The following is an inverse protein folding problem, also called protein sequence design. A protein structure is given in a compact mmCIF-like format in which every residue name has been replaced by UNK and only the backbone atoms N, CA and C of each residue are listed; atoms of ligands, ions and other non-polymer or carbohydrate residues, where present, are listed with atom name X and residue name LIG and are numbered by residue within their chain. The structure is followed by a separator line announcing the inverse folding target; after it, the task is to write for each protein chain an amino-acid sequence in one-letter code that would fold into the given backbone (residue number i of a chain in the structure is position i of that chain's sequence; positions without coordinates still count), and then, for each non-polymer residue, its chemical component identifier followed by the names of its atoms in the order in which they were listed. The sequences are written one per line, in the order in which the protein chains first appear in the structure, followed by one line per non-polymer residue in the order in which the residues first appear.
data_IF_578741131537
#
_entry.id   IF_578741131537
#
_cell.length_a   1.000
_cell.length_b   1.000
_cell.length_c   1.000
_cell.angle_alpha   90.00
_cell.angle_beta   90.00
_cell.angle_gamma   90.00
#
_symmetry.space_group_name_H-M   'P 1'
#
loop_
_entity.id
_entity.type
_entity.pdbx_description
1 polymer ?
#
# COMPACT_ATOMS: atom_id res chain seq x y z
N UNK A 1 -23.49 12.57 -14.17
CA UNK A 1 -22.14 11.66 -14.50
C UNK A 1 -22.09 10.34 -13.54
N UNK A 2 -22.75 9.44 -13.99
CA UNK A 2 -22.43 8.12 -13.22
C UNK A 2 -22.14 6.99 -13.81
N UNK A 3 -20.84 6.72 -13.89
CA UNK A 3 -20.02 5.40 -14.27
C UNK A 3 -19.24 5.35 -13.13
N UNK A 4 -19.28 4.58 -11.72
CA UNK A 4 -18.65 4.23 -11.43
C UNK A 4 -17.14 3.49 -11.95
N UNK A 5 -16.52 4.41 -12.33
CA UNK A 5 -15.25 4.12 -12.92
C UNK A 5 -14.41 3.48 -12.01
N UNK A 6 -13.56 2.52 -12.86
CA UNK A 6 -12.62 1.57 -12.00
C UNK A 6 -11.42 1.86 -12.27
N UNK A 7 -10.38 1.12 -11.69
CA UNK A 7 -8.88 1.36 -12.37
C UNK A 7 -9.07 0.41 -13.72
N UNK A 8 -9.99 -0.10 -14.03
CA UNK A 8 -9.94 -1.15 -15.15
C UNK A 8 -10.24 0.07 -16.19
N UNK A 9 -11.01 1.01 -16.17
CA UNK A 9 -11.77 2.12 -16.59
C UNK A 9 -10.15 3.02 -16.87
N UNK A 10 -9.46 3.01 -16.41
CA UNK A 10 -7.55 3.94 -16.77
C UNK A 10 -7.04 3.19 -17.30
N UNK A 11 -6.87 1.83 -17.08
CA UNK A 11 -6.22 0.63 -17.69
C UNK A 11 -6.78 0.97 -19.23
N UNK A 12 -7.81 0.75 -19.55
CA UNK A 12 -8.40 0.98 -20.93
C UNK A 12 -8.41 2.12 -21.50
N UNK A 13 -8.33 4.02 -20.68
CA UNK A 13 -7.99 4.85 -20.88
C UNK A 13 -6.39 5.00 -21.14
N UNK A 14 -5.52 4.65 -21.14
CA UNK A 14 -3.90 4.46 -21.24
C UNK A 14 -4.22 3.60 -22.71
N UNK A 15 -4.84 3.34 -22.88
CA UNK A 15 -4.82 2.51 -24.66
C UNK A 15 -5.26 3.38 -25.53
N UNK A 16 -7.22 3.57 -25.25
CA UNK A 16 -7.70 4.02 -25.99
C UNK A 16 -8.93 5.21 -25.36
N UNK A 17 -7.94 6.51 -25.29
CA UNK A 17 -8.87 7.50 -24.84
C UNK A 17 -10.49 7.64 -25.54
N UNK A 18 -10.97 7.31 -27.09
CA UNK A 18 -12.05 6.96 -27.57
C UNK A 18 -12.96 7.15 -26.77
N UNK A 19 -13.04 5.67 -26.30
CA UNK A 19 -14.48 5.92 -25.32
C UNK A 19 -14.68 6.58 -24.19
N UNK A 20 -13.31 7.61 -23.80
CA UNK A 20 -13.50 8.52 -22.69
C UNK A 20 -13.73 10.18 -23.57
N UNK A 21 -13.75 10.30 -24.62
CA UNK A 21 -13.84 11.18 -24.89
C UNK A 21 -14.87 12.70 -24.43
N UNK A 22 -16.29 12.13 -24.52
CA UNK A 22 -17.30 12.26 -23.73
C UNK A 22 -16.99 13.12 -22.21
N UNK A 23 -16.36 12.29 -21.69
CA UNK A 23 -16.04 12.48 -20.14
C UNK A 23 -14.92 13.52 -20.40
N UNK A 24 -14.07 13.36 -20.90
CA UNK A 24 -13.18 14.34 -21.77
C UNK A 24 -13.98 15.91 -21.70
N UNK A 25 -14.33 15.81 -22.49
CA UNK A 25 -15.12 16.94 -23.17
C UNK A 25 -15.67 18.26 -21.77
N UNK A 26 -16.36 17.17 -20.77
CA UNK A 26 -16.88 17.45 -19.79
C UNK A 26 -15.80 18.49 -19.00
N UNK A 27 -14.60 17.83 -18.74
CA UNK A 27 -13.36 18.46 -17.86
C UNK A 27 -13.47 20.28 -18.06
N UNK A 28 -13.24 20.69 -17.36
CA UNK A 28 -12.39 21.86 -17.25
C UNK A 28 -11.27 22.30 -18.00
N UNK A 29 -11.32 23.42 -18.77
CA UNK A 29 -10.33 24.27 -20.16
C UNK A 29 -8.98 23.64 -19.96
N UNK A 30 -8.90 23.03 -18.76
CA UNK A 30 -6.85 23.03 -18.77
C UNK A 30 -6.95 21.57 -18.90
N UNK A 31 -7.57 20.78 -18.19
CA UNK A 31 -7.48 19.09 -17.67
C UNK A 31 -7.97 18.48 -19.05
N UNK A 32 -9.18 19.12 -19.72
CA UNK A 32 -9.36 18.63 -21.16
C UNK A 32 -8.25 18.73 -22.23
N UNK A 33 -7.30 20.45 -22.28
CA UNK A 33 -6.83 20.57 -23.40
C UNK A 33 -5.40 19.36 -22.97
N UNK A 34 -5.38 19.09 -22.04
CA UNK A 34 -4.05 18.39 -21.73
C UNK A 34 -4.48 16.82 -22.27
N UNK A 35 -5.97 16.19 -22.19
CA UNK A 35 -6.31 15.15 -22.54
C UNK A 35 -6.62 15.08 -24.35
N UNK A 36 -6.74 16.42 -24.70
CA UNK A 36 -6.79 16.15 -26.13
C UNK A 36 -5.33 16.71 -26.98
N UNK A 37 -4.56 17.20 -26.29
CA UNK A 37 -2.86 17.41 -27.09
C UNK A 37 -2.01 16.71 -26.28
N UNK A 38 -1.70 16.56 -25.25
CA UNK A 38 -0.44 16.18 -24.24
C UNK A 38 -0.47 14.82 -23.90
N UNK A 39 -1.61 14.21 -23.67
CA UNK A 39 -2.11 12.69 -23.63
C UNK A 39 -1.87 12.44 -24.80
N UNK A 40 -2.08 12.07 -26.01
CA UNK A 40 -1.67 11.75 -26.79
C UNK A 40 -0.24 11.58 -27.71
N UNK A 41 0.41 12.59 -27.11
CA UNK A 41 2.12 13.06 -27.48
C UNK A 41 2.57 11.78 -26.73
N UNK A 42 3.83 11.30 -27.85
CA UNK A 42 5.09 10.58 -27.65
C UNK A 42 5.72 10.86 -26.04
N UNK A 43 5.67 12.12 -25.81
CA UNK A 43 6.41 12.89 -24.49
C UNK A 43 5.90 11.84 -23.06
N UNK A 44 4.29 11.27 -23.65
CA UNK A 44 4.07 10.88 -22.21
C UNK A 44 3.64 9.36 -22.35
N UNK A 45 4.39 8.39 -23.36
CA UNK A 45 4.08 7.43 -23.81
C UNK A 45 4.77 6.25 -22.80
N UNK A 46 6.19 7.10 -22.37
CA UNK A 46 6.82 6.23 -21.03
C UNK A 46 6.26 5.84 -19.94
N UNK A 47 5.75 7.26 -19.34
CA UNK A 47 4.93 7.23 -18.12
C UNK A 47 3.29 6.89 -18.05
N UNK A 48 2.61 6.85 -19.55
CA UNK A 48 1.83 5.61 -19.64
C UNK A 48 2.05 4.11 -19.55
N UNK A 49 3.45 4.05 -19.84
CA UNK A 49 3.70 2.40 -19.50
C UNK A 49 4.01 2.13 -18.38
N UNK A 50 4.69 2.91 -17.65
CA UNK A 50 4.93 2.79 -15.94
C UNK A 50 3.35 2.29 -15.76
N UNK A 51 2.79 3.59 -15.60
CA UNK A 51 1.44 3.46 -14.50
C UNK A 51 1.20 1.70 -15.40
N UNK A 52 0.87 1.76 -16.49
CA UNK A 52 -0.19 0.36 -16.78
C UNK A 52 0.76 -0.58 -16.00
N UNK A 53 2.42 -0.81 -16.15
CA UNK A 53 2.84 -1.34 -15.45
C UNK A 53 2.64 -1.86 -14.60
N UNK A 54 2.57 -0.87 -13.28
CA UNK A 54 2.16 -0.71 -11.91
C UNK A 54 0.71 -1.13 -11.81
N UNK A 55 -0.45 -0.76 -12.37
CA UNK A 55 -1.81 -1.69 -12.02
C UNK A 55 -1.68 -2.86 -13.04
N UNK A 56 -0.68 -3.67 -13.61
CA UNK A 56 -0.92 -4.66 -14.02
C UNK A 56 -0.41 -6.00 -12.92
N UNK A 57 0.79 -5.13 -12.22
CA UNK A 57 1.46 -6.01 -11.15
C UNK A 57 0.11 -6.03 -10.16
N UNK A 58 -0.76 -5.14 -10.12
CA UNK A 58 -1.81 -5.09 -8.74
C UNK A 58 -2.96 -6.09 -9.13
N UNK A 59 -3.35 -5.91 -10.85
CA UNK A 59 -4.20 -6.80 -11.21
C UNK A 59 -4.03 -8.43 -11.24
N UNK A 60 -2.68 -8.72 -11.13
CA UNK A 60 -1.69 -10.06 -11.24
C UNK A 60 -2.49 -10.76 -9.90
N UNK A 61 -2.79 -10.12 -8.84
CA UNK A 61 -3.67 -10.47 -7.51
C UNK A 61 -5.04 -10.28 -8.11
N UNK A 62 -5.63 -11.98 -7.66
CA UNK A 62 -7.18 -11.68 -7.85
C UNK A 62 -7.96 -11.30 -7.02
N UNK A 63 -7.63 -11.18 -5.63
CA UNK A 63 -8.15 -10.48 -4.69
C UNK A 63 -7.98 -8.60 -4.24
N UNK A 64 -6.82 -8.49 -5.32
CA UNK A 64 -6.51 -6.67 -5.46
C UNK A 64 -7.41 -6.51 -6.21
N UNK A 65 -7.43 -7.22 -7.57
CA UNK A 65 -8.44 -6.83 -8.96
C UNK A 65 -9.72 -6.35 -8.41
N UNK A 66 -9.91 -7.60 -7.65
CA UNK A 66 -11.68 -7.52 -6.76
C UNK A 66 -12.08 -6.47 -6.07
N UNK A 67 -10.67 -5.97 -5.40
CA UNK A 67 -10.97 -5.01 -4.68
C UNK A 67 -10.92 -3.97 -4.80
N UNK A 68 -10.17 -3.69 -6.38
CA UNK A 68 -9.96 -2.53 -7.12
C UNK A 68 -10.82 -2.07 -8.40
N UNK A 69 -11.58 -3.37 -8.62
CA UNK A 69 -12.61 -3.27 -9.67
C UNK A 69 -13.94 -3.12 -9.00
N UNK A 70 -14.31 -2.74 -7.87
CA UNK A 70 -15.48 -2.85 -7.10
C UNK A 70 -15.90 -1.38 -7.71
N UNK A 71 -17.30 -1.58 -7.99
CA UNK A 71 -18.30 -0.29 -8.51
C UNK A 71 -18.39 0.89 -7.31
N UNK A 72 -18.34 0.24 -5.91
CA UNK A 72 -18.50 0.96 -5.26
C UNK A 72 -17.31 0.77 -3.76
N UNK A 73 -17.19 2.39 -3.38
CA UNK A 73 -16.03 1.98 -2.35
C UNK A 73 -16.79 1.88 -1.25
N UNK A 74 -16.34 1.10 -0.34
CA UNK A 74 -17.16 0.63 1.14
C UNK A 74 -16.32 1.13 1.88
N UNK A 75 -15.43 0.79 2.06
CA UNK A 75 -14.52 1.85 3.03
C UNK A 75 -13.95 3.28 2.75
N UNK A 76 -14.31 4.97 3.72
CA UNK A 76 -14.07 5.42 3.92
C UNK A 76 -13.45 6.06 4.76
N UNK A 77 -12.00 6.27 4.44
CA UNK A 77 -10.82 6.36 5.13
C UNK A 77 -11.16 7.80 6.16
N UNK A 78 -11.45 8.28 5.07
CA UNK A 78 -12.22 10.12 6.15
C UNK A 78 -12.69 9.72 7.43
N UNK A 79 -13.60 9.20 6.91
CA UNK A 79 -14.87 8.93 8.04
C UNK A 79 -14.64 7.62 8.86
N UNK A 80 -13.66 6.70 8.63
CA UNK A 80 -12.68 5.93 9.73
C UNK A 80 -12.23 6.39 10.81
N UNK A 81 -11.12 7.08 10.24
CA UNK A 81 -9.94 7.92 10.86
C UNK A 81 -10.57 9.18 11.99
N UNK A 82 -11.69 9.97 11.49
CA UNK A 82 -12.42 10.48 12.43
C UNK A 82 -13.39 9.86 13.73
N UNK A 83 -13.89 8.66 12.98
CA UNK A 83 -14.43 7.79 14.25
C UNK A 83 -13.85 7.41 15.08
N UNK A 84 -12.17 7.09 14.99
CA UNK A 84 -11.43 6.82 15.97
C UNK A 84 -11.16 5.33 15.98
N UNK A 85 -11.87 4.50 14.53
CA UNK A 85 -11.60 2.87 14.06
C UNK A 85 -10.75 2.56 14.00
N UNK A 86 -10.46 1.47 14.14
CA UNK A 86 -9.16 0.04 14.52
C UNK A 86 -8.77 -0.33 13.08
N UNK A 87 -8.23 -0.27 12.10
CA UNK A 87 -7.90 -0.53 10.30
C UNK A 87 -6.66 -1.27 10.57
N UNK A 88 -7.10 -2.76 10.47
CA UNK A 88 -6.13 -3.63 9.81
C UNK A 88 -6.00 -4.14 8.49
N UNK A 89 -5.00 -3.71 8.02
CA UNK A 89 -4.65 -3.60 6.06
C UNK A 89 -3.56 -4.98 6.32
N UNK A 90 -4.00 -5.69 6.15
CA UNK A 90 -2.57 -7.26 5.75
C UNK A 90 -2.42 -7.16 4.48
N UNK A 91 -0.71 -6.51 4.38
CA UNK A 91 0.26 -6.67 3.41
C UNK A 91 0.82 -7.73 3.11
N UNK A 92 0.55 -8.85 3.61
CA UNK A 92 0.89 -10.30 3.83
C UNK A 92 1.81 -10.34 2.41
N UNK A 93 3.27 -11.16 2.04
CA UNK A 93 3.84 -11.42 0.42
C UNK A 93 3.16 -12.61 0.27
N UNK A 94 3.20 -13.63 1.36
CA UNK A 94 2.34 -14.97 0.95
C UNK A 94 1.14 -15.11 0.16
N UNK A 95 0.32 -13.82 0.60
CA UNK A 95 -0.76 -13.77 -0.37
C UNK A 95 -0.97 -13.05 -1.33
N UNK A 96 -0.04 -11.60 -1.29
CA UNK A 96 -0.18 -10.65 -2.18
C UNK A 96 0.95 -10.50 -3.38
N UNK A 97 2.05 -11.36 -3.16
CA UNK A 97 3.27 -11.79 -3.42
C UNK A 97 3.95 -10.32 -3.98
N UNK A 98 4.44 -10.08 -5.22
CA UNK A 98 4.62 -8.72 -5.98
C UNK A 98 4.05 -7.90 -5.95
N UNK A 99 2.43 -7.63 -5.56
CA UNK A 99 1.73 -6.81 -5.25
C UNK A 99 1.87 -6.25 -3.80
N UNK A 100 2.20 -6.59 -2.79
CA UNK A 100 2.60 -6.06 -1.45
C UNK A 100 3.04 -4.48 -1.44
N UNK A 101 3.76 -4.21 -2.02
CA UNK A 101 4.09 -3.22 -1.72
C UNK A 101 3.68 -1.97 -2.19
N UNK A 102 2.87 -2.34 -3.74
CA UNK A 102 2.31 -1.67 -4.71
C UNK A 102 1.09 -1.03 -3.60
N UNK A 103 0.14 -2.27 -3.37
CA UNK A 103 -0.85 -2.14 -2.57
C UNK A 103 -0.55 -1.54 -1.44
N UNK A 104 0.40 -1.72 -0.02
CA UNK A 104 0.79 -1.26 1.02
C UNK A 104 0.80 0.51 0.70
N UNK A 105 1.55 1.20 -0.38
CA UNK A 105 1.95 2.46 -1.04
C UNK A 105 0.33 3.16 -1.33
N UNK A 106 -0.20 2.08 -1.85
CA UNK A 106 -1.87 3.08 -2.28
C UNK A 106 -2.64 3.20 -0.62
N UNK A 107 -2.68 2.57 0.03
CA UNK A 107 -2.96 2.43 1.33
C UNK A 107 -1.98 3.58 1.81
N UNK A 108 -1.00 4.02 1.96
CA UNK A 108 -0.46 4.80 2.80
C UNK A 108 -1.25 6.36 2.16
N UNK A 109 -1.23 6.39 0.77
CA UNK A 109 -1.33 7.64 0.02
C UNK A 109 -2.68 7.90 0.13
N UNK A 110 -4.03 6.94 0.28
CA UNK A 110 -5.30 6.93 1.09
C UNK A 110 -5.49 7.80 2.19
N UNK A 111 -4.82 6.82 3.26
CA UNK A 111 -4.62 7.46 4.42
C UNK A 111 -4.11 9.10 4.41
N UNK A 112 -3.48 9.28 3.53
CA UNK A 112 -2.63 11.00 3.53
C UNK A 112 -3.52 11.64 3.28
N UNK A 113 -4.23 11.57 1.95
CA UNK A 113 -5.52 12.28 1.49
C UNK A 113 -6.37 12.51 2.21
N UNK A 114 -6.85 11.41 2.92
CA UNK A 114 -7.77 10.98 4.15
C UNK A 114 -7.49 12.94 5.09
N UNK A 115 -5.96 11.98 5.58
CA UNK A 115 -5.96 12.92 6.84
C UNK A 115 -5.61 14.56 6.22
N UNK A 116 -5.33 14.52 4.83
CA UNK A 116 -5.38 16.39 4.01
C UNK A 116 -6.78 16.53 4.01
N UNK A 117 -7.84 15.47 3.80
CA UNK A 117 -8.95 16.25 3.94
C UNK A 117 -9.61 16.72 5.19
N UNK A 118 -9.29 16.82 6.46
CA UNK A 118 -8.88 17.15 7.83
C UNK A 118 -8.73 18.48 7.55
N UNK A 119 -8.34 19.08 7.21
CA UNK A 119 -8.33 20.35 6.78
C UNK A 119 -9.14 20.96 7.09
N UNK A 120 -10.71 20.45 6.35
CA UNK A 120 -11.89 21.36 6.38
C UNK A 120 -12.34 21.25 8.16
N UNK A 121 -11.57 20.41 8.82
CA UNK A 121 -12.15 20.37 9.92
C UNK A 121 -12.04 21.41 10.99
N UNK A 122 -12.25 21.70 12.08
CA UNK A 122 -11.27 22.41 13.70
C UNK A 122 -10.22 21.49 14.57
N UNK A 123 -9.13 22.52 14.23
CA UNK A 123 -8.19 21.41 15.15
C UNK A 123 -8.76 20.96 16.68
N UNK A 124 -9.50 21.56 17.08
CA UNK A 124 -10.19 20.73 18.29
C UNK A 124 -10.59 19.68 18.41
N UNK A 125 -11.68 19.51 17.11
CA UNK A 125 -12.61 18.41 16.54
C UNK A 125 -11.86 17.28 15.98
N UNK A 126 -10.79 17.58 15.49
CA UNK A 126 -9.88 16.54 15.00
C UNK A 126 -9.59 15.43 16.58
N UNK A 127 -9.99 13.84 15.93
CA UNK A 127 -9.82 13.08 16.70
C UNK A 127 -8.34 12.49 16.45
N UNK A 128 -7.37 12.04 17.47
CA UNK A 128 -5.78 11.73 17.11
C UNK A 128 -5.78 10.31 16.87
N UNK A 129 -5.13 10.36 15.44
CA UNK A 129 -4.60 8.89 14.95
C UNK A 129 -3.79 8.37 14.73
N UNK A 130 -3.51 7.18 14.37
CA UNK A 130 -1.89 6.36 14.17
C UNK A 130 -1.92 6.01 12.99
N UNK A 131 -1.07 5.88 12.44
CA UNK A 131 -0.11 5.26 11.31
C UNK A 131 0.83 4.49 11.82
N UNK A 132 0.77 3.08 11.80
CA UNK A 132 1.30 2.12 12.28
C UNK A 132 2.09 1.20 10.74
N UNK A 133 3.28 1.41 10.42
CA UNK A 133 3.76 0.60 9.52
C UNK A 133 4.90 -0.10 9.68
N UNK A 134 4.37 -1.94 9.42
CA UNK A 134 5.34 -2.48 9.57
C UNK A 134 6.31 -2.61 9.11
N UNK A 135 7.54 -2.92 8.95
CA UNK A 135 8.34 -3.22 6.99
C UNK A 135 8.50 -2.35 6.75
N UNK A 136 8.62 -0.66 7.12
CA UNK A 136 8.32 0.05 6.18
C UNK A 136 9.06 0.47 5.36
N UNK A 137 10.54 0.10 5.58
CA UNK A 137 11.15 0.07 4.30
C UNK A 137 10.86 -0.55 2.80
N UNK A 138 9.98 -1.46 2.74
CA UNK A 138 9.17 -1.76 1.41
C UNK A 138 8.53 -0.63 1.12
N UNK A 139 8.09 0.73 1.77
CA UNK A 139 7.04 1.82 1.37
C UNK A 139 7.54 3.00 1.55
N UNK A 140 9.47 3.17 1.80
CA UNK A 140 9.52 4.41 1.98
C UNK A 140 10.30 5.00 0.14
N UNK A 141 9.36 6.17 0.26
CA UNK A 141 8.85 6.96 -1.38
C UNK A 141 8.47 8.25 -0.58
N UNK A 142 8.58 8.91 -1.68
CA UNK A 142 8.35 10.39 -1.12
C UNK A 142 6.99 10.78 -0.52
N UNK A 143 6.41 9.75 -0.97
CA UNK A 143 4.86 10.02 0.18
C UNK A 143 5.06 10.01 1.45
N UNK A 144 6.25 9.26 2.33
CA UNK A 144 6.40 9.33 3.55
C UNK A 144 7.07 10.37 3.57
N UNK A 145 8.09 11.11 3.19
CA UNK A 145 8.76 12.24 3.38
C UNK A 145 7.17 12.74 3.75
N UNK A 146 6.44 13.54 2.99
CA UNK A 146 5.18 14.09 2.95
C UNK A 146 4.76 14.38 4.18
N UNK A 147 4.53 12.76 4.46
CA UNK A 147 3.62 12.40 5.26
C UNK A 147 4.45 12.77 7.12
N UNK A 148 5.69 12.36 7.13
CA UNK A 148 6.22 12.65 8.14
C UNK A 148 6.48 14.31 8.47
N UNK A 149 6.20 15.50 7.15
CA UNK A 149 5.75 16.84 7.62
C UNK A 149 4.79 17.23 7.29
N UNK A 150 3.90 16.49 7.08
CA UNK A 150 2.33 17.60 6.85
C UNK A 150 1.65 16.90 8.12
N UNK A 151 1.45 15.80 8.30
CA UNK A 151 0.42 14.87 9.00
C UNK A 151 0.14 15.51 10.77
N UNK A 152 1.45 16.39 11.13
CA UNK A 152 1.21 16.40 12.61
C UNK A 152 0.63 17.42 13.00
N UNK A 153 -0.03 18.19 11.56
CA UNK A 153 -1.02 19.60 11.99
C UNK A 153 -2.38 18.77 12.09
N UNK A 154 -3.09 17.60 11.23
CA UNK A 154 -3.60 16.96 11.15
C UNK A 154 -4.04 15.78 12.14
N UNK A 155 -3.20 16.34 13.59
CA UNK A 155 -3.44 15.16 14.35
C UNK A 155 -2.86 13.48 14.36
N UNK A 156 -2.54 13.40 13.53
CA UNK A 156 -1.71 11.79 12.85
C UNK A 156 -0.24 12.16 13.62
N UNK A 157 -0.77 10.86 14.41
CA UNK A 157 1.00 10.27 15.02
C UNK A 157 1.41 9.06 13.69
N UNK A 158 2.45 8.72 13.52
CA UNK A 158 3.50 8.12 12.43
C UNK A 158 3.94 7.05 13.52
N UNK A 159 4.31 5.80 13.14
CA UNK A 159 4.99 4.59 13.77
C UNK A 159 5.56 4.12 12.40
N UNK A 160 7.23 3.39 12.72
CA UNK A 160 7.20 2.95 11.05
C UNK A 160 8.58 1.87 12.27
N UNK A 161 8.41 0.71 11.75
CA UNK A 161 9.71 -0.13 12.49
C UNK A 161 10.11 -0.41 11.14
N UNK A 162 11.24 -0.50 10.65
CA UNK A 162 12.08 -1.77 9.72
C UNK A 162 13.60 -1.84 10.24
N UNK A 163 14.07 -2.94 9.74
CA UNK A 163 15.54 -3.92 10.33
C UNK A 163 16.76 -2.80 9.38
N UNK A 164 16.80 -2.24 8.59
CA UNK A 164 17.87 -1.81 8.66
C UNK A 164 17.89 -0.52 7.43
N UNK A 165 18.80 0.31 8.06
CA UNK A 165 18.39 1.82 8.04
C UNK A 165 19.45 2.34 6.25
N UNK A 166 20.17 1.63 5.87
CA UNK A 166 20.94 1.07 4.41
C UNK A 166 19.80 1.39 2.95
N UNK A 167 18.52 0.83 3.37
CA UNK A 167 17.29 0.94 2.67
C UNK A 167 16.76 2.12 2.58
N UNK A 168 16.82 3.07 3.74
CA UNK A 168 16.23 4.43 3.29
C UNK A 168 17.56 5.30 2.31
N UNK A 169 17.00 6.04 1.46
CA UNK A 169 17.78 7.23 1.24
C UNK A 169 18.51 8.08 2.06
N UNK A 170 19.59 9.01 1.53
CA UNK A 170 19.94 9.87 2.79
C UNK A 170 19.51 10.74 2.82
N UNK A 171 18.34 11.45 2.28
CA UNK A 171 17.04 12.54 2.09
C UNK A 171 16.26 11.90 3.10
N UNK A 172 15.61 10.73 3.19
CA UNK A 172 14.64 9.98 3.66
C UNK A 172 15.35 9.72 5.48
N UNK A 173 16.43 9.79 5.74
CA UNK A 173 16.99 9.38 7.20
C UNK A 173 17.09 10.87 7.38
N UNK A 174 17.43 11.64 6.74
CA UNK A 174 17.15 13.00 7.66
C UNK A 174 15.92 13.48 8.11
N UNK A 175 15.17 13.30 7.01
CA UNK A 175 13.38 13.51 7.37
C UNK A 175 13.05 13.19 8.77
N UNK A 176 13.13 11.19 8.55
CA UNK A 176 12.98 10.61 10.27
C UNK A 176 13.65 11.54 10.89
N UNK A 177 14.70 11.09 10.89
CA UNK A 177 15.65 12.13 12.01
C UNK A 177 15.52 13.26 12.43
N UNK A 178 14.81 14.65 11.14
CA UNK A 178 14.14 15.91 12.10
C UNK A 178 12.95 15.26 12.58
N UNK A 179 11.43 14.46 11.90
CA UNK A 179 10.52 14.36 12.16
C UNK A 179 9.83 13.79 13.72
N UNK A 180 10.83 12.62 13.74
CA UNK A 180 10.41 11.29 14.53
C UNK A 180 10.81 12.73 16.23
N UNK A 181 10.29 12.33 17.32
CA UNK A 181 10.00 13.08 18.30
C UNK A 181 10.98 11.73 19.16
N UNK A 182 10.17 10.15 19.26
CA UNK A 182 10.74 9.04 19.84
C UNK A 182 11.37 7.93 18.87
N UNK A 183 12.36 7.45 19.34
CA UNK A 183 13.40 6.50 18.44
C UNK A 183 13.55 5.55 19.56
N UNK A 184 13.52 4.17 18.83
CA UNK A 184 14.10 3.13 19.36
C UNK A 184 14.78 2.52 19.17
N UNK A 185 15.75 1.70 19.16
CA UNK A 185 16.76 0.61 18.43
C UNK A 185 17.20 -0.45 19.20
N UNK A 186 17.17 -1.30 18.77
CA UNK A 186 17.79 -2.68 19.62
C UNK A 186 17.90 -3.94 18.46
N UNK A 187 19.01 -4.71 18.65
CA UNK A 187 19.81 -5.49 17.37
C UNK A 187 19.94 -5.05 16.36
N UNK A 188 20.58 -4.23 16.09
CA UNK A 188 21.05 -3.41 15.12
C UNK A 188 22.32 -3.81 14.52
N UNK A 189 23.01 -3.62 13.49
CA UNK A 189 24.26 -3.76 12.87
C UNK A 189 24.92 -2.48 13.75
N UNK A 190 27.12 -2.91 14.04
CA UNK A 190 27.46 -2.07 14.18
C UNK A 190 27.54 -0.74 13.20
N UNK A 191 27.29 -0.57 12.02
CA UNK A 191 27.18 0.41 11.22
C UNK A 191 25.78 1.51 11.31
N UNK A 192 24.66 0.40 11.56
CA UNK A 192 23.38 1.27 12.24
C UNK A 192 23.45 1.60 13.21
N UNK A 193 23.99 1.09 14.49
CA UNK A 193 24.52 1.75 15.91
C UNK A 193 25.23 3.08 15.39
N UNK A 194 25.94 3.08 15.36
CA UNK A 194 26.90 4.59 14.88
C UNK A 194 26.16 5.67 14.32
N UNK A 195 25.13 5.44 13.18
CA UNK A 195 24.48 5.78 12.56
C UNK A 195 23.31 6.60 13.33
N UNK A 196 22.76 5.71 14.73
CA UNK A 196 21.25 6.04 15.05
C UNK A 196 22.51 6.69 16.38
N UNK A 197 23.34 6.61 16.87
CA UNK A 197 23.81 6.83 18.33
C UNK A 197 23.71 8.59 18.18
N UNK A 198 23.62 8.91 17.24
CA UNK A 198 23.82 10.96 17.69
C UNK A 198 22.16 11.23 17.71
N UNK A 199 21.46 10.69 16.80
CA UNK A 199 20.22 11.02 16.86
C UNK A 199 19.36 10.46 18.46
N UNK A 200 19.79 9.45 19.23
CA UNK A 200 19.51 8.65 20.31
C UNK A 200 20.00 9.40 21.05
N UNK A 201 21.39 10.22 21.70
CA UNK A 201 22.02 11.07 22.02
C UNK A 201 22.63 9.94 23.03
N UNK A 202 23.70 8.81 22.62
CA UNK A 202 24.19 7.72 23.14
C UNK A 202 25.21 7.33 22.36
N UNK A 203 26.18 6.20 22.87
CA UNK A 203 27.31 5.14 21.91
C UNK A 203 26.61 4.61 21.43
N UNK A 204 27.22 3.91 20.24
CA UNK A 204 26.98 3.12 19.69
C UNK A 204 27.01 1.69 20.79
N UNK A 205 27.71 1.29 21.42
CA UNK A 205 28.51 0.40 22.04
C UNK A 205 26.80 0.44 23.30
N UNK A 206 26.39 1.49 23.26
CA UNK A 206 25.15 1.50 24.63
C UNK A 206 23.75 0.51 23.29
N UNK A 207 23.52 0.84 22.06
CA UNK A 207 22.44 -0.25 21.11
C UNK A 207 22.61 -1.26 21.35
N UNK A 208 23.79 -1.59 20.75
CA UNK A 208 24.64 -3.06 20.94
C UNK A 208 24.50 -3.70 21.59
N UNK A 209 24.72 -3.25 23.61
CA UNK A 209 24.74 -3.76 24.56
C UNK A 209 23.07 -4.18 25.03
N UNK A 210 22.07 -3.35 24.24
CA UNK A 210 20.60 -3.75 24.48
C UNK A 210 20.63 -5.47 24.17
N UNK A 211 19.80 -5.93 25.75
CA UNK A 211 19.06 -7.63 25.51
C UNK A 211 17.98 -7.60 24.56
N UNK A 212 17.81 -8.86 24.60
CA UNK A 212 16.22 -8.81 24.11
C UNK A 212 15.40 -8.40 24.35
N UNK A 213 14.24 -7.86 23.58
CA UNK A 213 13.12 -7.11 23.90
C UNK A 213 13.57 -5.98 24.79
N UNK A 214 15.03 -5.33 24.52
CA UNK A 214 15.48 -4.20 25.34
C UNK A 214 15.63 -3.53 23.92
N UNK A 215 15.64 -2.26 24.17
CA UNK A 215 15.49 -1.05 23.18
C UNK A 215 16.03 0.34 23.25
N UNK A 216 17.43 0.54 22.92
CA UNK A 216 18.05 2.25 23.43
C UNK A 216 16.68 3.40 23.04
N UNK A 217 16.16 3.94 23.98
CA UNK A 217 15.07 4.86 23.52
C UNK A 217 14.88 6.25 23.92
N UNK A 218 15.09 7.17 23.19
CA UNK A 218 15.53 8.45 22.96
C UNK A 218 13.85 9.08 22.76
N UNK A 219 13.53 10.16 24.07
CA UNK A 219 12.35 10.69 23.43
C UNK A 219 12.42 12.20 23.65
N UNK A 220 12.22 12.99 22.70
CA UNK A 220 12.80 14.35 22.45
C UNK A 220 12.21 15.25 23.66
N UNK A 221 12.95 15.87 24.60
CA UNK A 221 12.32 16.72 25.31
C UNK A 221 11.98 16.22 27.01
N UNK A 222 12.00 14.97 26.67
CA UNK A 222 11.35 14.05 28.08
C UNK A 222 13.10 13.05 28.34
N UNK A 223 13.66 12.75 27.27
CA UNK A 223 15.07 12.08 28.56
C UNK A 223 16.08 12.84 28.09
N UNK A 224 16.86 13.14 28.64
CA UNK A 224 18.65 13.80 28.28
C UNK A 224 19.55 13.14 27.08
N UNK A 225 19.17 11.44 27.38
CA UNK A 225 19.71 10.70 27.17
C UNK A 225 19.32 9.52 26.34
N UNK A 226 19.91 8.21 26.16
CA UNK A 226 18.97 7.14 25.52
C UNK A 226 18.71 6.29 27.16
N UNK A 227 17.54 5.82 27.06
CA UNK A 227 17.11 4.33 28.00
C UNK A 227 17.21 3.90 27.60
N UNK A 228 17.42 2.61 28.50
CA UNK A 228 16.97 1.45 28.22
C UNK A 228 15.47 0.66 28.89
N UNK A 229 14.33 0.79 27.67
CA UNK A 229 13.15 0.18 27.83
C UNK A 229 12.55 -0.82 27.46
N UNK A 230 13.05 -1.87 28.53
CA UNK A 230 11.80 -3.67 27.96
C UNK A 230 10.42 -3.25 27.76
N UNK A 231 10.41 -4.28 26.58
CA UNK A 231 9.26 -5.18 26.18
C UNK A 231 8.65 -5.91 26.92
N UNK A 232 7.64 -6.22 27.36
CA UNK A 232 7.25 -7.53 27.83
C UNK A 232 6.40 -8.41 26.85
N UNK A 233 7.43 -9.38 26.84
CA UNK A 233 7.00 -10.31 25.54
C UNK A 233 6.05 -11.51 26.14
N UNK A 234 4.62 -11.46 25.42
CA UNK A 234 3.38 -12.06 25.24
C UNK A 234 2.79 -11.60 26.53
N UNK A 235 2.87 -10.24 26.68
CA UNK A 235 1.66 -9.41 27.05
C UNK A 235 0.37 -9.35 26.32
N UNK A 236 0.53 -8.72 25.43
CA UNK A 236 -1.08 -8.94 24.30
C UNK A 236 -1.50 -10.31 24.56
N UNK A 237 -1.01 -11.44 24.39
CA UNK A 237 -1.15 -12.95 24.35
C UNK A 237 -2.09 -13.33 25.79
N UNK A 238 -1.63 -12.72 26.53
CA UNK A 238 -2.20 -13.01 28.04
C UNK A 238 -2.95 -11.85 28.46
N UNK A 239 -3.80 -10.81 26.70
CA UNK A 239 -4.98 -10.17 27.17
C UNK A 239 -6.20 -11.25 26.82
N UNK A 240 -7.78 -11.17 28.05
CA UNK A 240 -8.76 -11.60 27.38
C UNK A 240 -9.25 -10.75 25.97
N UNK A 241 -9.34 -12.55 25.22
CA UNK A 241 -9.78 -12.51 24.04
C UNK A 241 -11.14 -12.51 23.85
N UNK A 242 -11.66 -11.94 22.68
CA UNK A 242 -13.36 -12.14 22.35
C UNK A 242 -13.70 -13.82 22.08
N UNK A 243 -15.12 -14.50 23.23
CA UNK A 243 -14.90 -15.49 22.58
C UNK A 243 -15.56 -15.81 21.42
N UNK A 244 -15.41 -17.36 20.84
CA UNK A 244 -15.46 -17.24 19.43
C UNK A 244 -16.83 -16.84 18.57
N UNK A 245 -17.90 -16.91 19.66
CA UNK A 245 -19.28 -16.72 19.19
C UNK A 245 -18.96 -14.89 18.94
N UNK A 246 -18.57 -14.30 19.86
CA UNK A 246 -18.26 -12.50 19.51
C UNK A 246 -17.38 -12.37 18.87
N UNK A 247 -16.52 -13.02 18.34
CA UNK A 247 -15.56 -12.88 17.04
C UNK A 247 -16.05 -12.89 15.95
N UNK A 248 -16.94 -14.20 15.63
CA UNK A 248 -17.46 -14.51 14.52
C UNK A 248 -18.77 -13.32 14.46
N UNK A 249 -18.99 -12.67 15.18
CA UNK A 249 -19.96 -12.11 15.05
C UNK A 249 -19.68 -10.62 14.28
N UNK A 250 -18.50 -10.24 15.32
CA UNK A 250 -17.28 -9.25 14.72
C UNK A 250 -17.03 -9.14 13.30
N UNK A 251 -17.20 -10.16 12.54
CA UNK A 251 -16.40 -10.59 11.63
C UNK A 251 -17.86 -10.24 10.37
N UNK A 252 -19.16 -10.92 10.90
CA UNK A 252 -20.03 -10.71 9.85
C UNK A 252 -20.53 -9.53 9.69
N UNK A 253 -20.32 -8.92 11.16
CA UNK A 253 -20.48 -7.34 10.95
C UNK A 253 -19.90 -6.68 10.22
N UNK A 254 -18.56 -6.42 10.65
CA UNK A 254 -17.50 -5.85 9.75
C UNK A 254 -17.79 -6.15 7.82
N UNK A 255 -18.28 -7.58 7.83
CA UNK A 255 -18.02 -7.95 6.31
C UNK A 255 -19.32 -7.34 5.85
N UNK A 256 -20.07 -7.25 6.43
CA UNK A 256 -21.14 -6.54 6.04
C UNK A 256 -21.48 -5.05 5.79
N UNK A 257 -20.68 -4.47 6.90
CA UNK A 257 -20.27 -2.97 6.23
C UNK A 257 -19.12 -2.82 5.42
N UNK A 258 -17.97 -3.33 5.21
CA UNK A 258 -17.19 -2.78 4.30
C UNK A 258 -16.92 -4.00 3.06
N UNK A 259 -17.48 -5.04 3.19
CA UNK A 259 -17.42 -5.87 2.06
C UNK A 259 -18.01 -5.41 0.67
N UNK A 260 -18.11 -5.52 -0.83
CA UNK A 260 -18.50 -5.77 -1.73
C UNK A 260 -19.07 -7.28 -1.84
N UNK A 261 -20.30 -7.64 -2.27
CA UNK A 261 -20.49 -9.13 -2.67
C UNK A 261 -20.84 -9.00 -3.85
N UNK A 262 -19.49 -9.68 -4.69
CA UNK A 262 -19.54 -9.25 -6.14
C UNK A 262 -21.17 -10.22 -6.95
N UNK A 263 -21.38 -9.36 -8.27
CA UNK A 263 -22.46 -10.27 -9.00
C UNK A 263 -22.27 -11.50 -9.09
N UNK A 264 -23.46 -12.61 -8.87
CA UNK A 264 -22.79 -13.64 -9.35
C UNK A 264 -22.12 -13.98 -10.80
N UNK A 265 -21.14 -14.84 -10.74
CA UNK A 265 -20.69 -15.07 -11.87
C UNK A 265 -21.42 -15.50 -12.87
N UNK A 266 -21.08 -14.32 -14.08
CA UNK A 266 -22.05 -14.92 -15.37
C UNK A 266 -21.43 -16.54 -15.30
N UNK A 267 -22.70 -17.01 -15.91
CA UNK A 267 -22.13 -18.49 -16.16
C UNK A 267 -21.46 -18.27 -17.79
N UNK A 268 -20.49 -19.52 -17.33
CA UNK A 268 -19.25 -19.35 -18.27
C UNK A 268 -20.08 -19.66 -19.82
N UNK A 269 -19.46 -18.88 -20.63
CA UNK A 269 -19.66 -19.26 -22.03
C UNK A 269 -19.88 -20.48 -22.42
N UNK A 270 -21.25 -20.49 -22.74
CA UNK A 270 -21.46 -22.00 -23.42
C UNK A 270 -20.49 -22.64 -24.37
N UNK A 271 -20.13 -23.82 -24.30
CA UNK A 271 -18.74 -24.18 -24.41
C UNK A 271 -19.08 -24.31 -26.08
N UNK A 272 -17.94 -23.66 -27.11
CA UNK A 272 -18.53 -23.87 -28.09
C UNK A 272 -18.09 -24.97 -28.87
N UNK A 273 -19.35 -25.65 -29.79
CA UNK A 273 -18.96 -27.07 -30.33
C UNK A 273 -18.00 -27.14 -30.66
N UNK A 274 -16.40 -28.06 -30.39
CA UNK A 274 -15.56 -28.18 -30.65
C UNK A 274 -16.04 -28.79 -32.11
N UNK A 275 -15.97 -27.64 -33.32
CA UNK A 275 -15.68 -28.34 -35.13
C UNK A 275 -14.86 -29.77 -35.25
N UNK A 276 -15.21 -30.89 -35.49
CA UNK A 276 -14.66 -31.83 -35.50
C UNK A 276 -14.27 -32.05 -36.78
N UNK A 277 -12.10 -31.77 -36.43
CA UNK A 277 -11.30 -31.70 -37.55
C UNK A 277 -11.31 -33.19 -38.28
N UNK A 278 -11.30 -32.87 -39.49
CA UNK A 278 -11.40 -34.03 -39.57
C UNK A 278 -9.77 -34.41 -40.36
N UNK A 279 -9.60 -35.68 -40.06
CA UNK A 279 -8.18 -35.89 -40.74
C UNK A 279 -7.54 -35.76 -41.76
N UNK A 280 -6.56 -35.35 -42.48
CA UNK A 280 -5.70 -35.11 -43.63
C UNK A 280 -4.75 -36.13 -43.69
N UNK A 281 -5.32 -36.78 -44.54
CA UNK A 281 -4.83 -38.06 -45.68
C UNK A 281 -3.37 -37.85 -46.01
N UNK A 282 -2.37 -36.84 -45.28
CA UNK A 282 -1.02 -37.34 -46.56
C UNK A 282 0.23 -38.24 -46.16
N UNK A 283 -0.27 -39.27 -47.05
CA UNK A 283 0.68 -39.93 -47.13
C UNK A 283 2.36 -39.83 -47.23
N UNK A 284 3.17 -40.16 -46.58
CA UNK A 284 4.40 -39.63 -46.31
C UNK A 284 5.22 -41.04 -46.75
N UNK A 285 5.58 -41.31 -48.09
CA UNK A 285 6.61 -42.62 -48.60
C UNK A 285 7.78 -42.79 -47.89
N UNK A 286 8.27 -43.67 -47.24
CA UNK A 286 9.36 -43.70 -46.82
C UNK A 286 10.25 -44.85 -47.56
N UNK A 287 11.17 -44.88 -48.44
CA UNK A 287 11.57 -45.39 -49.36
C UNK A 287 13.36 -44.92 -48.63
N UNK A 288 14.34 -46.22 -47.98
CA UNK A 288 15.34 -45.19 -47.69
C UNK A 288 16.28 -45.63 -48.27
N UNK A 289 17.27 -44.11 -48.47
CA UNK A 289 18.24 -44.11 -49.70
C UNK A 289 19.78 -44.26 -48.74
N UNK A 290 20.58 -44.67 -49.74
CA UNK A 290 21.52 -45.60 -49.16
C UNK A 290 22.88 -44.75 -49.08
N UNK A 291 23.67 -44.91 -47.50
CA UNK A 291 24.73 -44.79 -47.37
C UNK A 291 26.33 -44.25 -48.70
N UNK A 292 26.79 -43.36 -48.67
CA UNK A 292 28.27 -43.08 -48.56
C UNK A 292 28.42 -41.66 -48.14
#
# INVERSE_FOLDING_TARGET
MGRNATLLDMLALLDDITPYLPAVAALPPIQRNFFERDFQSKTFQQTKEQVRYRLNAIFENPTLQRLFTAEQTKLDLFSELNRGSVILIDTAKDYLKGASPHFGRILIALVLQAVLERASQPEDERTPAFLVIDEAAEYFDQNIDDLLTQVRKYKLGCVFAHQYLDQCSSGLRASLAANTAIKMASGVSMADARALAPDLRTSADFILAQPKLRFATYIRGVTSEAVSIPVDAGRLDRQEMMSEEAYAAFLRDNRARVTHTPPAALPPPASVPTAAIRPSQDTIDTTPAKKW
#
